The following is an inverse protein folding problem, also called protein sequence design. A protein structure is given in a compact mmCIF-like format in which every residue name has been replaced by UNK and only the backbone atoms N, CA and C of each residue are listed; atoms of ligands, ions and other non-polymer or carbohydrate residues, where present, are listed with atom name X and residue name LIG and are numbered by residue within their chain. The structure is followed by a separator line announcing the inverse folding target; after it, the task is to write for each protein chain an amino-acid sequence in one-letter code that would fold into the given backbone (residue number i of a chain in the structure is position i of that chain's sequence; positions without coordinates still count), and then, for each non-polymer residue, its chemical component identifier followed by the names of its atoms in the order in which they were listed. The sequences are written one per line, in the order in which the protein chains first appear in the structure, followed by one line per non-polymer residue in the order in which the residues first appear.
data_IF_224823595176
#
_entry.id   IF_224823595176
#
_cell.length_a   1.000
_cell.length_b   1.000
_cell.length_c   1.000
_cell.angle_alpha   90.00
_cell.angle_beta   90.00
_cell.angle_gamma   90.00
#
_symmetry.space_group_name_H-M   'P 1'
#
loop_
_entity.id
_entity.type
_entity.pdbx_description
1 polymer ?
#
# COMPACT_ATOMS: atom_id res chain seq x y z
N UNK A 1 18.58 16.15 1.24
CA UNK A 1 19.51 15.28 0.12
C UNK A 1 18.38 14.46 -0.22
N UNK A 2 18.16 14.57 -1.70
CA UNK A 2 16.60 14.17 -2.33
C UNK A 2 16.65 12.73 -2.54
N UNK A 3 15.92 11.62 -2.04
CA UNK A 3 16.20 10.16 -2.47
C UNK A 3 14.33 9.87 -3.28
N UNK A 4 14.95 9.28 -3.95
CA UNK A 4 13.36 8.87 -5.21
C UNK A 4 13.21 7.17 -4.46
N UNK A 5 12.14 7.13 -4.74
CA UNK A 5 12.02 5.37 -3.87
C UNK A 5 10.34 5.50 -3.92
N UNK A 6 9.87 4.29 -3.23
CA UNK A 6 8.40 3.52 -3.03
C UNK A 6 8.00 3.67 -1.64
N UNK A 7 6.94 4.38 -1.47
CA UNK A 7 6.21 4.28 0.00
C UNK A 7 5.63 2.87 0.14
N UNK A 8 5.77 2.25 1.03
CA UNK A 8 4.92 0.91 1.39
C UNK A 8 3.75 1.44 2.39
N UNK A 9 2.43 0.96 2.10
CA UNK A 9 1.78 1.39 3.07
C UNK A 9 1.53 0.07 4.61
N UNK A 10 1.02 1.01 5.69
CA UNK A 10 1.50 -0.07 6.81
C UNK A 10 0.28 -1.04 6.66
N UNK A 11 0.60 -2.21 7.10
CA UNK A 11 0.21 -3.98 6.93
C UNK A 11 -1.38 -3.35 7.37
N UNK A 12 -1.51 -2.09 9.30
CA UNK A 12 -2.59 -1.80 9.62
C UNK A 12 -2.46 -0.50 9.12
N UNK A 13 -3.71 -0.01 7.84
CA UNK A 13 -4.12 1.12 7.69
C UNK A 13 -5.41 1.25 9.24
N UNK A 14 -4.37 2.48 9.72
CA UNK A 14 -5.49 3.32 10.77
C UNK A 14 -6.08 4.39 9.72
N UNK A 15 -7.33 5.25 9.66
CA UNK A 15 -7.45 6.29 9.25
C UNK A 15 -7.34 7.18 9.04
N UNK A 16 -6.70 7.94 10.26
CA UNK A 16 -5.80 8.95 10.18
C UNK A 16 -4.35 9.09 10.42
N UNK A 17 -3.98 8.31 10.05
CA UNK A 17 -2.53 7.97 10.47
C UNK A 17 -1.21 8.39 9.17
N UNK A 18 -0.64 9.51 9.42
CA UNK A 18 0.40 9.95 8.80
C UNK A 18 1.35 9.22 7.67
N UNK A 19 1.57 7.82 8.22
CA UNK A 19 2.09 6.76 7.42
C UNK A 19 1.25 5.98 6.12
N UNK A 20 -0.21 6.37 6.27
CA UNK A 20 -0.78 6.25 4.34
C UNK A 20 0.02 7.13 3.24
N UNK A 21 1.04 6.58 3.63
CA UNK A 21 1.79 7.20 2.22
C UNK A 21 2.00 5.83 1.42
N UNK A 22 2.08 5.84 0.06
CA UNK A 22 2.21 4.77 -0.39
C UNK A 22 2.58 5.13 -2.15
N UNK A 23 3.13 4.36 -2.68
CA UNK A 23 3.28 4.22 -3.94
C UNK A 23 4.71 5.21 -4.42
N UNK A 24 5.07 4.97 -5.61
CA UNK A 24 6.25 5.97 -5.97
C UNK A 24 6.38 7.40 -5.53
N UNK A 25 7.23 7.95 -4.99
CA UNK A 25 7.28 8.89 -4.04
C UNK A 25 8.95 9.93 -3.93
N UNK A 26 9.02 11.10 -3.32
CA UNK A 26 10.64 11.31 -2.97
C UNK A 26 10.25 11.53 -1.83
N UNK A 27 11.46 11.12 -0.79
CA UNK A 27 11.84 11.83 0.59
C UNK A 27 13.24 12.81 0.39
N UNK A 28 12.99 13.82 1.18
CA UNK A 28 14.14 14.71 1.02
C UNK A 28 14.54 14.95 2.29
N UNK A 29 15.43 14.78 2.87
CA UNK A 29 16.32 14.73 4.37
C UNK A 29 17.13 16.02 3.88
N UNK A 30 15.88 17.04 4.95
CA UNK A 30 16.37 18.57 4.97
C UNK A 30 17.22 19.40 5.73
N UNK A 31 17.17 20.50 5.79
CA UNK A 31 17.71 21.47 7.49
C UNK A 31 16.41 21.50 8.08
N UNK A 32 15.79 21.40 7.65
CA UNK A 32 14.48 21.44 8.48
C UNK A 32 13.28 20.53 8.71
N UNK A 33 13.58 19.31 8.32
CA UNK A 33 12.92 18.20 8.62
C UNK A 33 13.15 17.19 7.77
N UNK A 34 11.93 15.77 7.62
CA UNK A 34 11.76 15.25 6.70
C UNK A 34 11.01 15.45 5.69
N UNK A 35 11.12 15.82 4.58
CA UNK A 35 10.19 16.20 3.67
C UNK A 35 9.47 14.74 2.37
N UNK A 36 8.47 14.46 2.67
CA UNK A 36 8.02 13.16 1.98
C UNK A 36 6.66 13.69 0.96
N UNK A 37 7.02 13.15 -0.24
CA UNK A 37 6.26 13.61 -1.31
C UNK A 37 5.80 12.32 -2.13
N UNK A 38 4.45 11.74 -1.75
CA UNK A 38 3.85 10.26 -2.36
C UNK A 38 2.16 10.70 -2.96
N UNK A 39 1.91 9.52 -2.14
CA UNK A 39 0.67 9.47 -2.80
C UNK A 39 -0.44 8.76 -1.25
N UNK A 40 -1.82 9.19 -0.95
CA UNK A 40 -2.29 9.14 0.13
C UNK A 40 -2.80 7.62 -0.21
N UNK A 41 -3.11 6.39 0.89
CA UNK A 41 -3.17 5.08 0.91
C UNK A 41 -4.50 5.17 1.03
N UNK A 42 -5.10 5.00 -0.09
CA UNK A 42 -6.53 4.98 0.06
C UNK A 42 -7.28 3.52 0.67
N UNK A 43 -8.10 3.56 1.55
CA UNK A 43 -8.91 2.48 2.16
C UNK A 43 -9.77 1.94 1.46
N UNK A 44 -9.97 2.32 -0.04
CA UNK A 44 -11.21 1.91 -0.90
C UNK A 44 -10.81 0.35 -1.19
N UNK A 45 -9.59 0.00 -1.00
CA UNK A 45 -9.16 -1.43 -1.60
C UNK A 45 -10.07 -2.57 -0.88
N UNK A 46 -10.35 -2.23 0.40
CA UNK A 46 -11.06 -3.25 1.09
C UNK A 46 -12.56 -3.24 0.68
N UNK A 47 -12.91 -2.47 0.34
CA UNK A 47 -14.64 -2.24 -0.02
C UNK A 47 -14.91 -2.99 -1.18
N UNK A 48 -14.07 -2.72 -2.11
CA UNK A 48 -13.91 -3.26 -3.73
C UNK A 48 -14.01 -5.18 -3.43
N UNK A 49 -12.46 -5.74 -2.70
CA UNK A 49 -12.83 -6.93 -2.17
C UNK A 49 -14.27 -7.65 -1.43
N UNK A 50 -14.51 -6.83 -0.46
CA UNK A 50 -15.53 -7.84 0.00
C UNK A 50 -16.73 -7.44 -1.20
N UNK A 51 -17.29 -6.70 -1.82
CA UNK A 51 -18.09 -6.08 -2.95
C UNK A 51 -17.91 -7.45 -4.00
N UNK A 52 -16.94 -7.83 -4.12
CA UNK A 52 -16.10 -9.03 -5.23
C UNK A 52 -16.30 -10.38 -4.63
N UNK A 53 -16.31 -10.58 -3.19
CA UNK A 53 -16.50 -11.72 -2.70
C UNK A 53 -18.37 -12.13 -2.45
N UNK A 54 -19.16 -10.88 -2.22
CA UNK A 54 -20.02 -10.81 -1.94
C UNK A 54 -20.81 -11.37 -3.68
N UNK A 55 -20.65 -10.53 -4.28
CA UNK A 55 -20.67 -10.98 -5.90
C UNK A 55 -20.50 -12.49 -6.84
N UNK A 56 -19.25 -13.19 -6.08
CA UNK A 56 -19.10 -14.52 -6.35
C UNK A 56 -19.57 -15.36 -5.71
N UNK A 57 -20.02 -15.02 -4.14
CA UNK A 57 -20.79 -16.15 -3.88
C UNK A 57 -22.19 -16.05 -4.12
N UNK A 58 -22.61 -14.89 -4.11
CA UNK A 58 -24.35 -14.58 -4.66
C UNK A 58 -24.48 -14.87 -6.12
N UNK A 59 -23.24 -15.21 -7.31
CA UNK A 59 -23.49 -15.72 -8.03
C UNK A 59 -23.31 -17.24 -8.44
N UNK A 60 -22.37 -18.26 -7.27
CA UNK A 60 -22.53 -19.38 -6.99
C UNK A 60 -23.60 -19.96 -6.08
N UNK A 61 -24.39 -19.02 -5.32
CA UNK A 61 -25.70 -19.42 -4.56
C UNK A 61 -26.67 -19.11 -5.69
N UNK A 62 -27.05 -18.57 -7.14
CA UNK A 62 -27.60 -18.33 -8.22
C UNK A 62 -27.38 -19.61 -8.76
N UNK A 63 -25.99 -19.97 -9.18
CA UNK A 63 -25.69 -21.28 -10.03
C UNK A 63 -25.73 -22.76 -9.25
N UNK A 64 -25.56 -22.51 -7.70
CA UNK A 64 -26.07 -23.50 -7.20
C UNK A 64 -27.31 -24.34 -7.00
N UNK A 65 -27.83 -22.99 -7.55
CA UNK A 65 -29.44 -22.73 -6.90
C UNK A 65 -30.20 -23.15 -8.19
N UNK A 66 -29.76 -23.19 -9.67
CA UNK A 66 -30.01 -23.43 -10.82
C UNK A 66 -29.43 -25.19 -11.16
N UNK A 67 -28.16 -24.86 -10.84
CA UNK A 67 -27.83 -26.47 -11.08
C UNK A 67 -28.54 -27.85 -10.66
N UNK A 68 -28.80 -27.37 -9.25
CA UNK A 68 -30.39 -28.13 -8.90
C UNK A 68 -31.16 -28.54 -9.96
N UNK A 69 -31.88 -27.37 -10.54
CA UNK A 69 -33.13 -27.74 -11.65
C UNK A 69 -32.45 -27.56 -12.90
N UNK A 70 -31.05 -27.48 -13.52
CA UNK A 70 -31.11 -27.28 -14.96
C UNK A 70 -29.71 -28.53 -15.22
N UNK A 71 -29.48 -28.99 -14.40
CA UNK A 71 -28.12 -30.21 -14.18
C UNK A 71 -29.11 -31.50 -15.56
N UNK A 72 -30.00 -31.29 -16.17
CA UNK A 72 -30.86 -32.44 -16.86
C UNK A 72 -31.08 -31.62 -18.10
N UNK A 73 -30.59 -30.29 -18.53
CA UNK A 73 -31.14 -28.98 -19.77
C UNK A 73 -30.23 -28.55 -20.42
N UNK A 74 -28.65 -28.39 -19.45
CA UNK A 74 -27.70 -27.45 -20.13
C UNK A 74 -27.07 -28.33 -20.75
N UNK A 75 -26.53 -27.74 -21.91
CA UNK A 75 -25.07 -28.32 -22.43
C UNK A 75 -23.69 -28.39 -22.42
N UNK A 76 -22.94 -29.20 -21.74
CA UNK A 76 -21.84 -29.07 -21.08
C UNK A 76 -21.05 -27.47 -21.53
N UNK A 77 -21.12 -27.52 -22.75
CA UNK A 77 -20.46 -26.20 -23.61
C UNK A 77 -21.02 -24.90 -22.67
N UNK A 78 -22.36 -24.76 -22.07
CA UNK A 78 -22.56 -23.66 -21.67
C UNK A 78 -21.88 -23.47 -20.09
N UNK A 79 -22.11 -24.65 -19.31
CA UNK A 79 -21.39 -24.75 -18.03
C UNK A 79 -19.89 -24.60 -18.52
N UNK A 80 -19.12 -24.84 -19.22
CA UNK A 80 -17.28 -24.14 -19.67
C UNK A 80 -17.51 -23.31 -20.42
N UNK A 81 -18.17 -22.61 -20.61
CA UNK A 81 -18.24 -20.70 -21.04
C UNK A 81 -18.57 -20.34 -19.68
N UNK A 82 -19.35 -20.74 -18.88
CA UNK A 82 -19.94 -19.76 -18.20
C UNK A 82 -18.36 -20.11 -17.03
N UNK A 83 -17.64 -20.66 -16.57
CA UNK A 83 -16.63 -21.37 -15.70
C UNK A 83 -15.21 -20.63 -16.50
N UNK A 84 -15.45 -20.30 -16.86
CA UNK A 84 -14.12 -19.53 -18.45
C UNK A 84 -14.05 -18.25 -18.43
N UNK A 85 -15.55 -17.97 -18.40
CA UNK A 85 -16.35 -16.33 -18.26
C UNK A 85 -15.41 -16.10 -16.50
N UNK A 86 -16.15 -16.48 -15.49
CA UNK A 86 -16.17 -16.52 -14.64
C UNK A 86 -14.45 -16.60 -13.66
N UNK A 87 -13.99 -17.49 -14.04
CA UNK A 87 -12.18 -17.76 -13.87
C UNK A 87 -11.48 -16.63 -14.51
N UNK A 88 -11.69 -15.84 -16.01
CA UNK A 88 -10.98 -14.72 -16.75
C UNK A 88 -11.76 -13.77 -16.10
N UNK A 89 -12.79 -13.45 -15.27
CA UNK A 89 -13.11 -12.33 -14.50
C UNK A 89 -12.15 -12.38 -13.27
N UNK A 90 -11.99 -13.45 -12.49
CA UNK A 90 -11.36 -13.26 -11.59
C UNK A 90 -9.82 -13.05 -11.94
N UNK A 91 -9.62 -13.80 -12.68
CA UNK A 91 -7.78 -13.66 -13.44
C UNK A 91 -7.74 -11.68 -13.42
N UNK A 92 -8.80 -10.89 -14.49
CA UNK A 92 -8.63 -9.76 -14.95
C UNK A 92 -9.23 -8.71 -13.26
N UNK A 93 -9.21 -9.55 -12.02
CA UNK A 93 -9.61 -8.49 -11.06
C UNK A 93 -8.32 -9.05 -10.30
N UNK A 94 -7.49 -10.44 -10.19
CA UNK A 94 -6.09 -10.26 -9.62
C UNK A 94 -5.28 -9.40 -10.37
N UNK A 95 -5.31 -9.53 -11.40
CA UNK A 95 -4.12 -8.50 -11.97
C UNK A 95 -4.38 -7.30 -12.27
N UNK A 96 -6.02 -6.77 -12.32
CA UNK A 96 -6.17 -5.25 -12.04
C UNK A 96 -6.26 -4.55 -10.87
N UNK A 97 -6.30 -5.12 -9.31
CA UNK A 97 -5.71 -5.43 -7.84
C UNK A 97 -4.05 -5.35 -7.97
N UNK A 98 -3.77 -5.82 -8.58
CA UNK A 98 -2.05 -5.74 -8.66
C UNK A 98 -1.08 -4.53 -8.85
N UNK A 99 -1.82 -3.62 -10.09
CA UNK A 99 -0.76 -2.62 -10.77
C UNK A 99 -2.00 -1.17 -10.56
N UNK A 100 -3.05 -1.21 -9.74
CA UNK A 100 -3.47 0.02 -9.14
C UNK A 100 -2.61 0.71 -8.03
N UNK A 101 -1.77 0.91 -8.14
CA UNK A 101 -1.48 2.37 -7.14
C UNK A 101 -2.57 2.94 -6.99
N UNK A 102 -3.80 2.70 -6.12
CA UNK A 102 -4.86 3.49 -5.65
C UNK A 102 -4.47 5.25 -4.71
N UNK A 103 -3.71 5.67 -5.81
CA UNK A 103 -3.07 7.08 -5.12
C UNK A 103 -4.28 7.82 -5.54
N UNK A 104 -5.47 8.19 -4.43
CA UNK A 104 -5.99 9.32 -4.63
C UNK A 104 -5.69 10.29 -4.62
N UNK A 105 -4.68 11.03 -4.06
CA UNK A 105 -4.10 12.36 -3.52
C UNK A 105 -2.98 12.48 -3.44
N UNK A 106 -2.04 13.50 -4.19
CA UNK A 106 -0.46 13.65 -3.82
C UNK A 106 -0.54 14.45 -2.46
N UNK A 107 0.15 13.97 -1.67
CA UNK A 107 0.40 14.42 -0.30
C UNK A 107 1.78 14.94 -0.75
N UNK A 108 2.22 16.09 0.15
CA UNK A 108 3.62 16.53 0.52
C UNK A 108 3.33 17.40 1.68
N UNK A 109 4.42 16.75 2.81
CA UNK A 109 4.88 16.63 3.93
C UNK A 109 5.96 16.92 4.20
N UNK A 110 6.42 18.09 5.02
CA UNK A 110 7.43 18.34 6.39
C UNK A 110 6.94 18.18 7.29
N UNK A 111 8.02 17.01 8.06
CA UNK A 111 7.61 16.32 9.39
C UNK A 111 9.00 17.02 9.88
N UNK A 112 8.91 18.01 10.74
CA UNK A 112 10.15 18.78 11.80
C UNK A 112 10.74 17.45 12.45
N UNK A 113 12.00 18.00 12.35
CA UNK A 113 13.06 16.92 13.53
C UNK A 113 12.72 16.24 14.56
N UNK A 114 12.12 17.11 15.28
CA UNK A 114 11.31 17.12 16.79
C UNK A 114 10.32 15.76 17.00
N UNK A 115 10.20 15.20 15.98
CA UNK A 115 8.71 14.78 15.40
C UNK A 115 9.60 13.43 14.81
N UNK A 116 11.06 13.97 14.20
CA UNK A 116 11.20 12.47 13.89
C UNK A 116 12.22 11.94 14.79
N UNK A 117 11.91 10.24 14.44
CA UNK A 117 12.51 9.36 15.40
C UNK A 117 13.68 8.73 14.56
N UNK A 118 14.15 7.55 15.14
CA UNK A 118 14.69 6.50 14.93
C UNK A 118 14.66 5.59 12.84
N UNK A 119 15.31 5.85 11.88
CA UNK A 119 15.38 5.09 10.72
C UNK A 119 15.86 4.20 10.93
N UNK A 120 15.70 3.00 10.60
CA UNK A 120 16.27 1.80 10.55
C UNK A 120 15.96 0.88 9.67
N UNK A 121 16.86 -0.57 9.11
CA UNK A 121 16.02 -1.32 8.05
C UNK A 121 15.04 -2.36 8.85
N UNK A 122 13.91 -2.23 7.87
CA UNK A 122 12.76 -3.01 8.22
C UNK A 122 13.86 -4.82 8.33
N UNK A 123 13.41 -5.48 9.28
CA UNK A 123 13.65 -7.33 9.52
C UNK A 123 12.90 -7.56 8.25
N UNK A 124 11.50 -7.35 8.12
CA UNK A 124 11.01 -8.03 7.21
C UNK A 124 11.09 -8.44 5.55
N UNK A 125 11.83 -7.04 5.13
CA UNK A 125 12.33 -6.11 3.97
C UNK A 125 13.37 -5.96 3.82
N UNK A 126 14.69 -6.62 3.37
CA UNK A 126 15.85 -6.28 3.44
C UNK A 126 15.90 -5.21 2.07
N UNK A 127 16.00 -4.00 2.88
CA UNK A 127 16.10 -2.84 1.23
C UNK A 127 15.07 -1.64 2.00
N UNK A 128 13.62 -2.26 2.89
CA UNK A 128 13.09 -1.12 3.11
C UNK A 128 13.67 -0.71 4.47
N UNK A 129 13.37 0.78 4.86
CA UNK A 129 13.81 1.71 5.90
C UNK A 129 12.65 1.63 6.64
N UNK A 130 12.41 1.88 7.76
CA UNK A 130 11.29 1.79 8.68
C UNK A 130 11.60 3.35 9.31
N UNK A 131 10.92 4.65 9.52
CA UNK A 131 11.07 5.77 9.94
C UNK A 131 10.26 5.82 10.74
N UNK A 132 10.57 6.07 12.03
CA UNK A 132 9.85 6.09 13.23
C UNK A 132 9.02 7.78 13.09
N UNK A 133 8.02 8.14 13.23
CA UNK A 133 7.58 9.68 13.20
C UNK A 133 6.35 9.69 14.16
N UNK A 134 6.00 10.70 14.92
CA UNK A 134 5.01 11.12 15.97
C UNK A 134 4.41 11.99 15.37
N UNK A 135 3.27 11.98 15.24
CA UNK A 135 2.00 13.53 14.57
C UNK A 135 1.32 13.17 15.71
N UNK A 136 0.30 14.18 16.30
CA UNK A 136 -0.75 14.16 16.95
C UNK A 136 -0.83 13.52 17.97
N UNK A 137 0.37 13.06 18.53
CA UNK A 137 0.89 12.11 20.10
C UNK A 137 1.07 10.74 19.84
N UNK A 138 1.11 10.22 19.05
CA UNK A 138 0.81 8.67 18.45
C UNK A 138 2.28 8.38 17.64
N UNK A 139 2.83 8.06 17.92
CA UNK A 139 3.80 7.04 17.39
C UNK A 139 3.65 6.46 15.78
N UNK A 140 3.99 7.00 14.99
CA UNK A 140 4.14 6.01 13.38
C UNK A 140 4.95 5.37 12.54
N UNK A 141 5.05 4.38 11.82
CA UNK A 141 6.36 4.18 10.96
C UNK A 141 6.11 4.32 9.58
N UNK A 142 6.79 5.08 9.21
CA UNK A 142 6.62 5.54 7.35
C UNK A 142 7.47 4.47 6.84
N UNK A 143 6.80 3.57 6.11
CA UNK A 143 8.36 2.60 5.29
C UNK A 143 8.52 3.06 3.85
N UNK A 144 9.62 3.52 3.72
CA UNK A 144 10.12 3.99 2.20
C UNK A 144 11.27 2.81 2.10
N UNK A 145 10.88 2.41 0.46
CA UNK A 145 12.04 1.59 0.03
C UNK A 145 12.74 2.75 -1.31
N UNK A 146 14.13 3.32 -0.76
CA UNK A 146 15.33 4.10 -1.42
C UNK A 146 15.62 3.59 -2.90
N UNK A 147 15.15 3.77 -4.14
CA UNK A 147 16.22 3.52 -5.27
C UNK A 147 17.51 3.64 -5.13
N UNK A 148 18.13 4.36 -4.35
CA UNK A 148 19.75 4.74 -3.95
C UNK A 148 20.34 3.14 -3.18
N UNK A 149 19.14 2.17 -2.99
CA UNK A 149 19.39 1.72 -1.50
C UNK A 149 19.71 2.28 -0.01
N UNK A 150 18.99 1.27 1.12
CA UNK A 150 18.94 1.90 2.42
C UNK A 150 19.82 2.07 3.13
N UNK A 151 21.32 1.92 3.11
CA UNK A 151 22.67 2.28 3.17
C UNK A 151 22.49 3.77 2.94
N UNK A 152 22.70 4.33 1.88
CA UNK A 152 23.12 5.58 1.40
C UNK A 152 22.04 6.40 1.91
N UNK A 153 21.13 5.77 2.42
CA UNK A 153 19.57 6.88 3.07
C UNK A 153 19.77 6.84 4.35
N UNK A 154 19.68 5.79 5.50
CA UNK A 154 20.33 5.68 6.19
C UNK A 154 21.57 6.63 7.17
N UNK A 155 22.81 6.74 6.37
CA UNK A 155 24.07 7.25 6.51
C UNK A 155 23.53 8.95 6.53
N UNK A 156 22.86 9.29 5.95
CA UNK A 156 22.56 10.31 5.37
C UNK A 156 21.86 10.86 6.23
N UNK A 157 20.29 10.38 6.78
CA UNK A 157 19.58 10.40 7.40
C UNK A 157 20.24 10.51 8.99
N UNK A 158 21.33 9.76 9.51
CA UNK A 158 21.72 9.75 10.53
C UNK A 158 22.63 11.08 10.98
N UNK A 159 23.24 11.70 10.09
CA UNK A 159 24.07 13.02 10.33
C UNK A 159 23.32 13.70 10.04
N UNK A 160 22.40 13.66 9.36
CA UNK A 160 20.99 15.24 9.52
C UNK A 160 20.48 15.39 10.88
N UNK A 161 20.26 13.95 10.97
CA UNK A 161 20.00 14.12 12.71
C UNK A 161 20.19 14.58 13.82
N UNK A 162 21.70 14.04 13.72
CA UNK A 162 22.76 14.42 15.19
C UNK A 162 23.30 15.58 14.78
N UNK A 163 23.18 16.29 13.73
CA UNK A 163 23.29 17.76 13.14
C UNK A 163 22.32 18.59 13.88
N UNK A 164 21.09 18.04 14.23
CA UNK A 164 19.97 18.92 14.88
C UNK A 164 19.97 18.48 16.08
N UNK A 165 20.55 17.53 16.74
CA UNK A 165 20.31 17.63 17.70
C UNK A 165 21.12 18.37 18.81
N UNK A 166 21.80 19.36 17.67
CA UNK A 166 23.15 19.76 18.71
C UNK A 166 22.98 21.21 18.75
N UNK A 167 22.18 21.86 17.97
CA UNK A 167 21.33 23.30 17.61
C UNK A 167 20.49 23.69 18.48
#
# INVERSE_FOLDING_TARGET
MNFRGTFKPPVVAITNSPARIAGPGRCNVGRAGLEISGFEASSQAKLEAYVIVALVVGLAALFGFAADRVLTAVPPLALQLAGGAIGGLLYFFVIAGRDKHLADKPVDRVIPWERVGAATRDMRQPGVVAIEVTEGGSKETVYFLPAGGPDLFLNVFKGSASANDRG
#
